data_IF_074349217421
#
_entry.id   IF_074349217421
#
_cell.length_a   1.000
_cell.length_b   1.000
_cell.length_c   1.000
_cell.angle_alpha   90.00
_cell.angle_beta   90.00
_cell.angle_gamma   90.00
#
_symmetry.space_group_name_H-M   'P 1'
#
loop_
_entity.id
_entity.type
_entity.pdbx_description
1 polymer ?
#
# COMPACT_ATOMS: atom_id res chain seq x y z
N UNK A 1 12.06 -24.01 -23.73
CA UNK A 1 10.82 -23.62 -23.12
C UNK A 1 11.32 -24.15 -21.90
N UNK A 2 10.80 -23.39 -21.12
CA UNK A 2 10.90 -23.48 -19.49
C UNK A 2 11.08 -24.81 -19.30
N UNK A 3 11.87 -24.71 -18.08
CA UNK A 3 11.77 -25.95 -17.10
C UNK A 3 11.61 -25.52 -15.84
N UNK A 4 11.06 -26.51 -14.94
CA UNK A 4 11.23 -26.53 -13.24
C UNK A 4 12.25 -28.11 -13.07
N UNK A 5 13.08 -27.41 -12.48
CA UNK A 5 13.78 -28.86 -12.27
C UNK A 5 14.07 -28.56 -10.66
N UNK A 6 14.83 -29.94 -9.92
CA UNK A 6 15.21 -29.87 -8.50
C UNK A 6 16.29 -28.43 -8.21
N UNK A 7 16.83 -27.98 -8.98
CA UNK A 7 17.89 -26.68 -9.28
C UNK A 7 17.08 -25.01 -8.98
N UNK A 8 15.82 -25.23 -9.54
CA UNK A 8 14.89 -24.22 -9.76
C UNK A 8 14.54 -24.14 -11.03
N UNK A 9 13.82 -22.63 -11.45
CA UNK A 9 12.85 -22.40 -12.90
C UNK A 9 13.88 -21.77 -13.71
N UNK A 10 14.38 -22.45 -14.39
CA UNK A 10 14.90 -21.92 -15.98
C UNK A 10 14.00 -21.56 -17.29
N UNK A 11 14.23 -20.49 -17.95
CA UNK A 11 13.73 -19.84 -19.05
C UNK A 11 14.86 -20.18 -20.14
N UNK A 12 14.36 -20.28 -21.32
CA UNK A 12 14.75 -19.99 -22.64
C UNK A 12 14.77 -18.25 -23.22
N UNK A 13 15.92 -17.94 -23.62
CA UNK A 13 15.78 -16.61 -24.05
C UNK A 13 15.36 -16.26 -25.24
N UNK A 14 14.85 -15.28 -25.59
CA UNK A 14 14.49 -14.67 -27.11
C UNK A 14 15.44 -15.67 -28.00
N UNK A 15 16.89 -15.25 -28.06
CA UNK A 15 17.68 -15.50 -29.18
C UNK A 15 18.00 -16.88 -29.28
N UNK A 16 17.92 -18.09 -28.05
CA UNK A 16 17.67 -19.19 -28.08
C UNK A 16 16.20 -19.66 -29.08
N UNK A 17 15.44 -19.16 -28.43
CA UNK A 17 14.23 -19.90 -29.00
C UNK A 17 14.26 -19.00 -30.79
N UNK A 18 14.94 -17.95 -31.38
CA UNK A 18 14.93 -18.11 -32.67
C UNK A 18 16.10 -18.76 -33.49
N UNK A 19 17.26 -19.02 -32.65
CA UNK A 19 17.74 -20.48 -33.05
C UNK A 19 17.16 -21.58 -33.10
N UNK A 20 16.73 -21.70 -32.18
CA UNK A 20 16.27 -23.59 -32.31
C UNK A 20 14.84 -23.17 -33.57
N UNK A 21 13.81 -22.04 -33.56
CA UNK A 21 12.72 -22.27 -34.91
C UNK A 21 13.38 -22.13 -35.89
N UNK A 22 14.68 -21.51 -36.30
CA UNK A 22 15.51 -21.13 -36.93
C UNK A 22 15.72 -22.45 -38.09
N UNK A 23 16.47 -23.09 -36.95
CA UNK A 23 16.76 -24.13 -37.25
C UNK A 23 15.45 -25.83 -37.53
N UNK A 24 14.66 -25.29 -36.94
CA UNK A 24 13.70 -26.49 -37.36
C UNK A 24 13.02 -25.93 -38.59
N UNK A 25 12.45 -24.89 -38.89
CA UNK A 25 12.40 -24.63 -40.33
C UNK A 25 13.38 -24.91 -41.25
N UNK A 26 14.13 -24.34 -41.12
CA UNK A 26 15.31 -25.07 -42.25
C UNK A 26 15.78 -26.67 -42.52
N UNK A 27 15.28 -27.20 -41.42
CA UNK A 27 15.50 -29.05 -41.09
C UNK A 27 14.21 -29.34 -42.26
N UNK A 28 13.06 -28.81 -42.64
CA UNK A 28 11.86 -29.14 -43.31
C UNK A 28 12.23 -28.50 -44.72
N UNK A 29 13.25 -27.74 -44.80
CA UNK A 29 13.29 -27.40 -46.15
C UNK A 29 14.54 -26.10 -45.90
N UNK A 30 15.77 -26.62 -46.51
CA UNK A 30 17.01 -26.05 -46.61
C UNK A 30 16.87 -24.37 -47.34
N UNK A 31 16.11 -24.61 -48.44
CA UNK A 31 15.85 -23.32 -49.36
C UNK A 31 14.69 -22.27 -48.52
N UNK A 32 14.45 -22.52 -47.00
CA UNK A 32 13.36 -21.46 -46.83
C UNK A 32 13.77 -20.09 -46.76
N UNK A 33 13.18 -19.17 -46.81
CA UNK A 33 13.07 -17.96 -46.77
C UNK A 33 12.91 -17.27 -45.38
N UNK A 34 13.90 -17.58 -44.81
CA UNK A 34 13.22 -17.14 -43.38
C UNK A 34 14.49 -15.65 -42.68
N UNK A 35 14.91 -14.70 -43.82
CA UNK A 35 15.55 -13.61 -43.60
C UNK A 35 14.88 -12.58 -42.86
N UNK A 36 14.95 -11.71 -41.66
CA UNK A 36 14.00 -11.48 -40.75
C UNK A 36 13.46 -10.24 -41.52
N UNK A 37 13.49 -10.05 -42.88
CA UNK A 37 12.20 -8.85 -43.37
C UNK A 37 11.58 -9.98 -44.41
N UNK A 38 11.93 -11.14 -44.51
CA UNK A 38 10.98 -11.90 -44.85
C UNK A 38 9.09 -11.87 -43.45
N UNK A 39 8.11 -12.49 -44.60
CA UNK A 39 7.03 -12.13 -44.05
C UNK A 39 7.31 -13.62 -42.74
N UNK A 40 8.03 -14.57 -43.21
CA UNK A 40 8.04 -15.74 -42.43
C UNK A 40 9.34 -15.45 -41.25
N UNK A 41 10.34 -14.47 -41.40
CA UNK A 41 11.27 -14.16 -40.67
C UNK A 41 10.53 -13.51 -39.41
N UNK A 42 9.98 -12.57 -40.11
CA UNK A 42 9.08 -11.69 -38.97
C UNK A 42 7.66 -12.63 -38.42
N UNK A 43 7.31 -13.81 -38.63
CA UNK A 43 6.06 -14.20 -38.46
C UNK A 43 7.00 -15.19 -37.32
N UNK A 44 8.03 -15.92 -37.82
CA UNK A 44 8.86 -16.58 -36.24
C UNK A 44 9.29 -15.58 -35.34
N UNK A 45 9.44 -14.05 -35.86
CA UNK A 45 10.16 -13.52 -34.78
C UNK A 45 8.97 -13.28 -33.77
N UNK A 46 7.92 -13.20 -34.37
CA UNK A 46 6.48 -12.50 -33.39
C UNK A 46 6.05 -14.23 -32.42
N UNK A 47 6.79 -15.13 -32.83
CA UNK A 47 6.20 -16.34 -32.16
C UNK A 47 6.92 -16.40 -31.17
N UNK A 48 8.58 -16.25 -31.85
CA UNK A 48 9.76 -16.05 -30.59
C UNK A 48 9.53 -15.33 -29.76
N UNK A 49 9.08 -13.95 -29.84
CA UNK A 49 8.87 -12.99 -28.26
C UNK A 49 7.56 -13.74 -28.02
N UNK A 50 6.22 -13.99 -28.05
CA UNK A 50 5.21 -14.57 -27.47
C UNK A 50 5.72 -15.79 -26.69
N UNK A 51 6.76 -16.78 -27.25
CA UNK A 51 7.40 -17.57 -25.97
C UNK A 51 7.93 -17.18 -25.71
N UNK A 52 9.24 -16.41 -25.65
CA UNK A 52 9.73 -15.89 -24.57
C UNK A 52 9.19 -15.26 -23.20
N UNK A 53 8.14 -14.51 -23.83
CA UNK A 53 7.14 -13.54 -22.59
C UNK A 53 6.63 -14.60 -22.07
N UNK A 54 6.44 -15.90 -22.32
CA UNK A 54 5.34 -16.87 -21.73
C UNK A 54 6.42 -17.43 -20.63
N UNK A 55 7.20 -18.23 -21.37
CA UNK A 55 8.18 -18.41 -20.69
C UNK A 55 8.58 -17.13 -19.22
N UNK A 56 8.80 -16.61 -19.43
CA UNK A 56 9.23 -15.56 -18.73
C UNK A 56 7.82 -14.92 -17.09
N UNK A 57 6.90 -15.11 -17.93
CA UNK A 57 5.43 -15.51 -17.29
C UNK A 57 5.62 -16.55 -16.32
N UNK A 58 5.80 -17.81 -16.80
CA UNK A 58 6.21 -19.25 -16.18
C UNK A 58 7.16 -18.91 -15.11
N UNK A 59 8.11 -17.95 -15.08
CA UNK A 59 9.29 -18.05 -14.35
C UNK A 59 9.15 -17.22 -13.21
N UNK A 60 8.24 -16.14 -13.73
CA UNK A 60 7.64 -15.48 -12.07
C UNK A 60 6.65 -15.77 -11.87
N UNK A 61 5.85 -16.71 -12.31
CA UNK A 61 4.44 -17.47 -11.60
C UNK A 61 5.39 -18.30 -10.41
N UNK A 62 6.88 -19.44 -10.83
CA UNK A 62 7.00 -20.09 -9.91
C UNK A 62 7.90 -18.91 -8.69
N UNK A 63 8.34 -18.35 -9.32
CA UNK A 63 8.84 -17.24 -8.17
C UNK A 63 8.03 -16.36 -7.24
N UNK A 64 6.67 -16.56 -7.71
CA UNK A 64 5.26 -16.07 -6.78
C UNK A 64 5.25 -16.43 -5.73
N UNK A 65 6.01 -17.97 -5.81
CA UNK A 65 5.44 -18.88 -4.57
C UNK A 65 6.21 -18.67 -3.12
N UNK A 66 7.56 -18.07 -3.76
CA UNK A 66 8.40 -17.90 -2.62
C UNK A 66 8.13 -16.68 -1.83
N UNK A 67 7.93 -16.67 -0.77
CA UNK A 67 7.54 -14.82 0.22
C UNK A 67 8.97 -14.25 0.20
N UNK A 68 9.58 -14.51 0.22
CA UNK A 68 11.05 -13.68 -0.42
C UNK A 68 10.97 -12.41 -1.83
N UNK A 69 10.29 -13.55 -2.56
CA UNK A 69 10.50 -12.89 -4.40
C UNK A 69 8.93 -12.76 -4.52
N UNK A 70 7.88 -13.22 -4.07
CA UNK A 70 6.72 -12.69 -4.43
C UNK A 70 6.04 -11.29 -3.79
N UNK A 71 5.52 -10.94 -4.69
CA UNK A 71 5.06 -9.07 -4.64
C UNK A 71 3.31 -9.02 -4.42
N UNK A 72 2.64 -8.13 -4.01
CA UNK A 72 1.85 -7.57 -4.06
C UNK A 72 0.49 -8.55 -3.73
N UNK A 73 -0.53 -8.98 -4.48
CA UNK A 73 -1.56 -9.63 -4.18
C UNK A 73 -1.15 -11.40 -4.23
N UNK A 74 0.31 -11.26 -4.42
CA UNK A 74 0.94 -12.76 -4.30
C UNK A 74 1.24 -12.91 -2.89
N UNK A 75 2.00 -12.20 -2.48
CA UNK A 75 2.66 -11.65 -1.12
C UNK A 75 1.80 -11.93 -0.06
N UNK A 76 0.29 -11.04 -0.66
CA UNK A 76 -0.73 -11.32 0.50
C UNK A 76 -1.60 -12.55 0.68
N UNK A 77 -1.78 -13.15 -0.62
CA UNK A 77 -1.93 -14.77 -0.59
C UNK A 77 -1.35 -15.51 0.32
N UNK A 78 0.25 -15.38 0.06
CA UNK A 78 1.25 -16.22 1.34
C UNK A 78 1.24 -15.72 2.63
N UNK A 79 0.99 -14.32 2.97
CA UNK A 79 0.81 -13.49 4.16
C UNK A 79 -0.92 -14.51 5.15
N UNK A 80 -1.54 -14.46 4.39
CA UNK A 80 -2.80 -15.20 4.46
C UNK A 80 -2.42 -16.40 5.61
N UNK A 81 -1.55 -17.44 4.90
CA UNK A 81 -1.05 -18.25 5.48
C UNK A 81 -0.77 -17.97 6.67
N UNK A 82 -0.37 -16.98 7.05
CA UNK A 82 0.57 -16.89 8.30
C UNK A 82 -0.59 -15.57 9.70
N UNK A 83 -1.55 -15.81 9.17
CA UNK A 83 -3.15 -14.91 9.58
C UNK A 83 -2.94 -13.39 9.37
N UNK A 84 -1.70 -12.99 8.84
CA UNK A 84 -1.53 -11.60 8.98
C UNK A 84 -2.13 -10.81 7.32
N UNK A 85 -2.55 -9.57 7.18
CA UNK A 85 -3.39 -9.12 6.31
C UNK A 85 -2.47 -7.55 6.15
N UNK A 86 -2.54 -7.03 5.14
CA UNK A 86 -1.73 -5.87 4.89
C UNK A 86 -2.16 -4.70 5.37
N UNK A 87 -1.84 -4.00 6.36
CA UNK A 87 -2.40 -2.65 6.67
C UNK A 87 -2.76 -1.89 5.56
N UNK A 88 -3.57 -1.15 5.39
CA UNK A 88 -4.68 -0.66 4.55
C UNK A 88 -3.81 0.96 4.86
N UNK A 89 -4.47 1.74 3.73
CA UNK A 89 -4.01 2.90 3.70
C UNK A 89 -5.39 4.13 4.61
N UNK A 90 -5.10 4.61 5.29
CA UNK A 90 -5.34 5.62 6.33
C UNK A 90 -6.04 7.07 5.47
N UNK A 91 -6.87 7.99 5.73
CA UNK A 91 -7.06 8.97 5.36
C UNK A 91 -6.42 9.96 5.89
N UNK A 92 -5.67 10.82 6.16
CA UNK A 92 -5.56 12.06 6.60
C UNK A 92 -7.08 13.04 6.64
N UNK A 93 -6.95 13.58 8.07
CA UNK A 93 -8.15 14.39 8.60
C UNK A 93 -7.78 15.92 9.00
N UNK A 94 -8.61 16.92 8.49
CA UNK A 94 -8.12 18.08 9.28
C UNK A 94 -9.32 18.80 9.62
N UNK A 95 -9.46 20.25 10.64
CA UNK A 95 -10.18 20.54 10.93
C UNK A 95 -10.16 21.82 10.22
N UNK A 96 -11.29 22.04 9.73
CA UNK A 96 -11.94 23.42 8.46
C UNK A 96 -12.87 24.58 9.38
N UNK A 97 -12.15 26.12 8.84
CA UNK A 97 -13.23 27.00 8.97
C UNK A 97 -13.44 27.53 7.98
N UNK A 98 -15.30 27.72 7.91
CA UNK A 98 -15.49 28.53 6.30
C UNK A 98 -16.40 29.55 7.52
N UNK A 99 -15.96 30.58 6.55
CA UNK A 99 -16.47 32.16 6.62
C UNK A 99 -17.48 32.63 5.69
N UNK A 100 -18.79 33.26 5.62
CA UNK A 100 -19.72 33.42 4.85
C UNK A 100 -20.50 34.18 5.78
N UNK A 101 -21.97 34.08 4.92
CA UNK A 101 -23.40 34.48 5.47
C UNK A 101 -23.55 33.93 6.74
N UNK A 102 -24.59 34.15 7.61
CA UNK A 102 -24.70 33.50 8.85
C UNK A 102 -26.24 32.92 8.21
N UNK A 103 -26.51 31.81 8.89
CA UNK A 103 -27.24 30.40 8.90
C UNK A 103 -27.13 29.90 7.43
N UNK A 104 -25.63 29.85 7.06
CA UNK A 104 -26.07 29.09 5.37
C UNK A 104 -25.67 27.92 6.15
N UNK A 105 -26.22 26.71 5.06
CA UNK A 105 -25.99 25.44 5.24
C UNK A 105 -24.75 24.98 4.47
N UNK A 106 -23.96 24.08 5.16
CA UNK A 106 -22.80 23.15 4.18
C UNK A 106 -23.19 21.81 4.75
N UNK A 107 -23.09 21.37 3.85
CA UNK A 107 -23.15 19.97 3.37
C UNK A 107 -22.14 18.98 4.02
N UNK A 108 -22.40 17.65 4.59
CA UNK A 108 -21.16 16.64 4.21
C UNK A 108 -21.31 16.08 3.14
N UNK A 109 -19.51 16.02 2.87
CA UNK A 109 -19.06 15.47 0.84
C UNK A 109 -18.53 17.16 0.37
N UNK A 110 -18.68 18.37 1.10
CA UNK A 110 -18.60 19.80 0.29
C UNK A 110 -16.95 19.64 0.20
N UNK A 111 -16.62 19.85 -1.02
CA UNK A 111 -14.86 19.38 -1.66
C UNK A 111 -14.25 21.12 -1.31
N UNK A 112 -13.50 20.80 -0.49
CA UNK A 112 -12.01 21.54 -0.42
C UNK A 112 -10.80 21.26 -1.17
N UNK A 113 -10.05 22.55 -1.62
CA UNK A 113 -9.13 21.87 -2.05
C UNK A 113 -7.31 22.49 -1.44
N UNK A 114 -6.63 21.96 -1.40
CA UNK A 114 -5.32 22.13 -1.14
C UNK A 114 -4.42 23.15 -2.15
N UNK A 115 -4.17 24.60 -1.67
CA UNK A 115 -3.57 25.66 -2.37
C UNK A 115 -2.46 25.09 -3.16
N UNK A 116 -1.60 24.15 -2.71
CA UNK A 116 -0.10 23.87 -2.77
C UNK A 116 -0.19 22.37 -3.08
N UNK A 117 -0.91 21.14 -2.85
CA UNK A 117 -0.81 20.07 -3.73
C UNK A 117 -1.76 19.79 -4.89
N UNK A 118 -2.91 20.44 -4.49
CA UNK A 118 -4.41 20.79 -5.71
C UNK A 118 -5.03 19.16 -4.95
N UNK A 119 -4.83 18.71 -3.66
CA UNK A 119 -5.47 17.46 -3.23
C UNK A 119 -6.91 17.74 -2.36
N UNK A 120 -8.05 17.06 -2.64
CA UNK A 120 -9.38 17.22 -2.51
C UNK A 120 -9.26 17.14 -1.02
N UNK A 121 -10.43 17.26 0.04
CA UNK A 121 -10.86 17.15 1.57
C UNK A 121 -12.41 17.61 0.82
N UNK A 122 -13.06 16.37 1.55
CA UNK A 122 -14.47 16.59 1.98
C UNK A 122 -14.99 16.45 3.53
N UNK A 123 -15.96 17.67 3.71
CA UNK A 123 -16.40 17.57 4.93
C UNK A 123 -17.22 16.20 5.42
N UNK A 124 -16.89 15.95 6.63
CA UNK A 124 -17.47 14.79 7.20
C UNK A 124 -19.08 14.94 7.75
N UNK A 125 -18.97 16.12 7.95
CA UNK A 125 -20.82 16.01 8.45
C UNK A 125 -21.18 17.62 7.88
N UNK A 126 -23.03 17.95 8.48
CA UNK A 126 -23.58 18.88 8.05
C UNK A 126 -22.93 19.60 9.23
N UNK A 127 -23.19 21.03 8.74
CA UNK A 127 -22.43 22.43 9.68
C UNK A 127 -23.60 23.39 8.55
N UNK A 128 -23.99 24.01 9.93
CA UNK A 128 -24.52 25.49 9.39
C UNK A 128 -23.69 26.64 10.04
N UNK A 129 -23.63 27.79 9.26
CA UNK A 129 -22.61 29.11 10.05
C UNK A 129 -23.33 29.68 11.51
N UNK A 130 -22.47 30.05 12.55
CA UNK A 130 -23.57 30.87 13.26
C UNK A 130 -23.84 32.22 12.74
N UNK A 131 -24.15 33.18 13.63
CA UNK A 131 -24.66 34.40 13.70
C UNK A 131 -23.66 35.06 12.95
N UNK A 132 -22.22 35.20 13.41
CA UNK A 132 -21.24 35.86 12.61
C UNK A 132 -20.32 34.99 10.71
N UNK A 133 -21.23 34.17 11.28
CA UNK A 133 -21.18 33.57 9.21
C UNK A 133 -19.55 32.57 9.61
N UNK A 134 -19.07 32.23 10.53
CA UNK A 134 -18.68 31.27 10.96
C UNK A 134 -18.99 29.81 10.96
N UNK A 135 -18.16 28.42 10.50
CA UNK A 135 -18.62 27.28 10.73
C UNK A 135 -17.62 26.06 11.00
N UNK A 136 -17.32 25.42 11.97
CA UNK A 136 -16.11 24.77 11.81
C UNK A 136 -16.42 22.98 11.65
N UNK A 137 -16.00 22.45 10.99
CA UNK A 137 -16.37 21.23 10.43
C UNK A 137 -14.66 20.13 10.37
N UNK A 138 -14.96 19.02 10.72
CA UNK A 138 -14.03 18.26 10.16
C UNK A 138 -13.93 18.12 8.56
N UNK A 139 -12.13 17.61 8.30
CA UNK A 139 -12.37 16.88 7.00
C UNK A 139 -11.40 16.12 6.19
N UNK A 140 -11.81 15.34 5.66
CA UNK A 140 -11.18 13.93 5.38
C UNK A 140 -10.69 14.35 3.93
N UNK A 141 -9.23 13.88 3.53
CA UNK A 141 -9.04 13.73 2.45
C UNK A 141 -9.69 12.76 1.57
N UNK A 142 -9.87 12.99 0.05
CA UNK A 142 -10.12 12.35 -1.16
C UNK A 142 -9.32 10.87 -1.18
N UNK A 143 -7.93 11.83 -0.94
CA UNK A 143 -6.99 10.50 -1.24
C UNK A 143 -6.53 9.85 -0.16
N UNK A 144 -6.72 8.63 0.33
CA UNK A 144 -5.92 7.21 0.75
C UNK A 144 -4.15 7.74 0.71
N UNK A 145 -3.94 7.62 2.23
CA UNK A 145 -2.31 7.79 2.41
C UNK A 145 -1.97 9.19 3.36
N UNK A 146 -0.53 9.11 3.16
CA UNK A 146 0.01 10.02 3.97
C UNK A 146 -0.32 11.89 2.80
N UNK A 147 -1.37 12.09 3.27
CA UNK A 147 -1.65 13.42 2.67
C UNK A 147 -1.05 14.71 3.76
N UNK A 148 -0.47 15.58 3.05
CA UNK A 148 0.10 16.61 4.03
C UNK A 148 -0.88 18.11 3.96
N UNK A 149 -1.48 18.63 5.15
CA UNK A 149 -1.91 19.90 4.90
C UNK A 149 -1.68 20.86 6.16
N UNK A 150 -0.63 21.93 5.78
CA UNK A 150 0.08 22.70 7.13
C UNK A 150 -1.27 23.68 6.75
N UNK A 151 -1.24 24.58 8.58
CA UNK A 151 -2.13 25.56 8.07
C UNK A 151 -2.01 26.63 7.27
N UNK A 152 -3.13 26.90 7.09
CA UNK A 152 -4.02 27.76 6.09
C UNK A 152 -3.62 27.88 4.34
N UNK A 153 -3.31 25.95 4.14
CA UNK A 153 -3.65 25.34 3.15
C UNK A 153 -5.05 25.26 2.42
N UNK A 154 -5.57 24.94 3.42
CA UNK A 154 -6.55 24.19 2.96
C UNK A 154 -7.96 25.85 2.56
N UNK A 155 -7.71 26.51 1.44
CA UNK A 155 -8.28 27.51 1.54
C UNK A 155 -9.16 27.92 -0.05
N UNK A 156 -9.00 26.72 -0.84
CA UNK A 156 -9.99 27.19 -2.32
C UNK A 156 -10.97 26.27 -1.92
N UNK A 157 -12.15 26.67 -1.99
CA UNK A 157 -13.89 26.21 -2.20
C UNK A 157 -13.85 25.22 -3.57
N UNK A 158 -14.08 23.79 -3.48
CA UNK A 158 -13.94 23.05 -4.86
C UNK A 158 -15.71 23.04 -5.22
N UNK A 159 -16.68 23.01 -3.63
CA UNK A 159 -17.76 22.79 -4.33
C UNK A 159 -18.73 24.43 -3.75
N UNK A 160 -19.03 25.01 -4.71
CA UNK A 160 -19.39 26.35 -4.21
C UNK A 160 -20.32 26.39 -3.67
N UNK A 161 -20.40 26.91 -2.68
CA UNK A 161 -21.95 27.27 -1.64
C UNK A 161 -22.06 28.40 -1.70
N UNK A 162 -23.80 28.59 -1.95
CA UNK A 162 -24.29 30.66 -1.89
C UNK A 162 -23.90 30.72 -0.54
N UNK A 163 -23.08 31.69 -0.42
CA UNK A 163 -23.03 32.78 0.63
C UNK A 163 -21.81 32.40 1.54
N UNK A 164 -20.92 31.20 1.33
CA UNK A 164 -19.58 31.20 1.94
C UNK A 164 -18.88 31.56 0.76
N UNK A 165 -17.95 32.59 1.69
CA UNK A 165 -16.91 33.32 1.35
C UNK A 165 -15.71 33.00 1.17
N UNK A 166 -14.82 32.11 2.05
CA UNK A 166 -13.91 31.62 2.49
C UNK A 166 -13.94 30.19 3.20
N UNK A 167 -12.84 29.26 3.37
CA UNK A 167 -12.43 28.52 4.16
C UNK A 167 -11.14 28.27 4.27
N UNK A 168 -10.94 27.84 5.35
CA UNK A 168 -9.20 28.11 5.68
C UNK A 168 -9.12 26.50 7.02
N UNK A 169 -7.53 26.46 7.21
CA UNK A 169 -7.72 25.31 8.05
C UNK A 169 -6.40 26.31 9.24
N UNK A 170 -6.68 26.53 10.11
CA UNK A 170 -6.32 26.81 11.65
C UNK A 170 -4.96 26.18 11.95
N UNK A 171 -5.16 24.65 11.94
CA UNK A 171 -4.20 23.84 12.31
C UNK A 171 -3.31 23.24 11.13
N UNK A 172 -2.49 22.63 11.54
CA UNK A 172 -1.98 21.84 10.49
C UNK A 172 -2.89 20.24 10.64
N UNK A 173 -3.11 19.34 8.92
CA UNK A 173 -3.85 18.38 9.30
C UNK A 173 -2.97 17.17 10.10
N UNK A 174 -3.84 16.37 10.34
CA UNK A 174 -3.37 15.05 10.67
C UNK A 174 -3.03 14.25 9.82
N UNK A 175 -2.27 13.39 9.27
CA UNK A 175 -1.28 12.33 8.57
C UNK A 175 -1.79 11.24 8.70
N UNK A 176 -2.97 10.54 7.77
CA UNK A 176 -2.64 9.23 7.80
C UNK A 176 -1.77 8.47 7.43
N UNK A 177 -1.71 6.97 6.94
CA UNK A 177 -0.91 6.62 6.68
C UNK A 177 -0.85 5.79 5.11
N UNK A 178 0.26 5.50 4.41
CA UNK A 178 0.34 5.04 2.98
C UNK A 178 0.27 3.41 3.28
N UNK A 179 -0.31 2.68 2.61
CA UNK A 179 -0.77 1.35 2.41
C UNK A 179 1.12 0.68 2.91
N UNK A 180 0.85 -0.22 3.14
CA UNK A 180 2.17 -1.01 3.72
C UNK A 180 2.82 -1.37 2.75
N UNK A 181 4.07 -1.03 2.68
CA UNK A 181 4.76 -1.75 1.42
C UNK A 181 5.25 -2.97 0.98
N UNK A 182 5.76 -3.95 0.20
CA UNK A 182 6.18 -5.36 0.01
C UNK A 182 7.35 -5.83 1.26
N UNK A 183 7.97 -4.56 1.11
CA UNK A 183 9.11 -4.74 2.30
C UNK A 183 8.58 -5.28 3.67
N UNK A 184 8.09 -3.75 4.20
CA UNK A 184 7.96 -3.87 5.64
C UNK A 184 6.71 -5.16 5.51
N UNK A 185 5.58 -5.29 5.12
CA UNK A 185 4.87 -6.61 4.85
C UNK A 185 6.28 -8.05 5.12
N UNK A 186 6.90 -8.26 4.48
CA UNK A 186 7.88 -9.10 4.27
C UNK A 186 8.40 -9.55 5.89
N UNK A 187 8.76 -8.19 6.18
CA UNK A 187 9.54 -8.53 7.76
C UNK A 187 8.58 -8.55 8.82
N UNK A 188 7.23 -7.93 8.96
CA UNK A 188 6.29 -8.41 9.39
C UNK A 188 5.74 -9.66 9.33
N UNK A 189 5.48 -9.97 8.33
CA UNK A 189 5.54 -11.46 7.93
C UNK A 189 6.36 -12.89 8.49
N UNK A 190 7.92 -12.53 8.10
CA UNK A 190 8.56 -13.15 8.52
C UNK A 190 8.75 -13.01 10.65
N UNK A 191 8.30 -12.16 11.17
CA UNK A 191 8.22 -12.04 12.35
C UNK A 191 7.07 -12.89 12.73
N UNK A 192 6.18 -12.68 12.38
CA UNK A 192 4.77 -13.50 12.31
C UNK A 192 5.21 -14.95 12.35
N UNK A 193 5.79 -15.56 11.26
CA UNK A 193 5.92 -16.76 11.08
C UNK A 193 6.74 -17.73 12.16
N UNK A 194 7.55 -16.97 12.44
CA UNK A 194 8.86 -17.46 13.57
C UNK A 194 8.54 -17.14 14.95
N UNK A 195 6.98 -17.10 15.32
CA UNK A 195 6.53 -16.80 16.16
C UNK A 195 5.93 -18.17 17.27
N UNK A 196 5.22 -19.28 16.90
CA UNK A 196 4.95 -20.30 17.49
C UNK A 196 5.50 -20.89 18.54
N UNK A 197 6.33 -20.27 18.75
CA UNK A 197 7.58 -20.86 20.15
C UNK A 197 7.94 -19.72 21.19
N UNK A 198 7.62 -20.53 22.18
CA UNK A 198 7.42 -20.39 24.01
C UNK A 198 8.06 -18.87 24.31
N UNK A 199 7.76 -18.12 23.77
CA UNK A 199 8.32 -16.48 24.45
C UNK A 199 7.12 -16.17 24.37
N UNK A 200 6.53 -15.58 25.73
CA UNK A 200 5.01 -14.86 25.72
C UNK A 200 5.55 -12.86 25.81
N UNK A 201 6.57 -12.87 25.76
CA UNK A 201 7.20 -11.39 25.14
C UNK A 201 6.38 -11.03 24.00
N UNK A 202 7.20 -12.26 22.99
CA UNK A 202 7.30 -11.70 21.63
C UNK A 202 5.91 -11.96 20.79
N UNK A 203 5.01 -12.72 21.50
CA UNK A 203 3.65 -13.43 21.37
C UNK A 203 2.85 -11.90 21.34
N UNK A 204 2.66 -11.60 22.63
CA UNK A 204 2.14 -10.25 22.88
C UNK A 204 2.42 -9.39 22.00
N UNK A 205 3.68 -9.04 21.93
CA UNK A 205 4.12 -7.94 20.82
C UNK A 205 4.36 -7.84 19.49
N UNK A 206 3.69 -9.04 18.84
CA UNK A 206 3.31 -9.66 17.12
C UNK A 206 1.90 -9.34 17.10
N UNK A 207 0.67 -9.70 18.76
CA UNK A 207 -0.32 -9.55 18.57
C UNK A 207 -1.06 -7.86 18.60
N UNK A 208 -0.37 -7.15 19.09
CA UNK A 208 -0.49 -5.84 19.26
C UNK A 208 0.16 -4.97 17.59
N UNK A 209 1.31 -5.47 17.21
CA UNK A 209 1.65 -4.66 15.96
C UNK A 209 0.80 -5.23 14.84
N UNK A 210 -0.01 -6.45 15.05
CA UNK A 210 -0.67 -6.86 14.19
C UNK A 210 -2.22 -6.46 14.10
N UNK A 211 -2.73 -5.55 14.99
CA UNK A 211 -3.58 -4.39 15.17
C UNK A 211 -3.73 -3.27 13.87
N UNK A 212 -4.70 -3.02 13.44
CA UNK A 212 -4.79 -2.05 12.37
C UNK A 212 -4.06 -0.80 12.69
N UNK A 213 -5.12 -0.28 14.47
CA UNK A 213 -4.95 0.98 14.46
C UNK A 213 -3.77 1.30 15.38
N UNK A 214 -2.95 -0.25 15.50
CA UNK A 214 -1.67 0.67 16.29
C UNK A 214 -0.41 0.86 15.35
N UNK A 215 0.32 2.21 15.47
CA UNK A 215 1.30 2.75 15.05
C UNK A 215 2.67 2.24 15.51
N UNK A 216 2.60 2.38 17.34
CA UNK A 216 4.14 1.84 17.49
C UNK A 216 3.56 0.79 18.94
N UNK A 217 3.82 -0.42 18.98
CA UNK A 217 3.80 -1.23 20.04
C UNK A 217 5.02 -1.23 20.84
N UNK A 218 5.22 -1.16 22.21
CA UNK A 218 6.32 -1.42 23.20
C UNK A 218 6.25 -2.60 24.22
N UNK A 219 6.61 -3.55 24.62
CA UNK A 219 6.38 -4.41 26.10
C UNK A 219 7.35 -3.88 26.40
N UNK A 220 7.28 -4.13 27.95
CA UNK A 220 8.07 -4.31 29.31
C UNK A 220 7.79 -5.45 30.11
N UNK A 221 8.83 -5.96 30.50
CA UNK A 221 9.00 -7.15 31.61
C UNK A 221 9.64 -6.19 32.68
N UNK A 222 9.05 -7.03 33.90
CA UNK A 222 9.02 -6.77 35.49
C UNK A 222 9.72 -7.93 35.74
N UNK A 223 10.93 -8.14 35.74
CA UNK A 223 11.47 -9.80 36.17
C UNK A 223 11.61 -9.75 38.33
N UNK A 224 11.13 -8.28 38.53
CA UNK A 224 11.87 -8.64 40.07
C UNK A 224 10.71 -8.70 40.52
N UNK A 225 10.31 -9.36 41.88
CA UNK A 225 9.72 -9.59 42.99
C UNK A 225 9.70 -8.24 43.88
N UNK A 226 9.40 -7.01 43.13
CA UNK A 226 9.19 -5.56 43.61
C UNK A 226 8.67 -4.66 42.31
N UNK A 227 8.21 -3.52 42.94
CA UNK A 227 7.99 -2.56 41.55
C UNK A 227 9.15 -1.74 40.75
N UNK A 228 9.27 -1.35 39.98
CA UNK A 228 10.33 -0.84 38.89
C UNK A 228 9.95 0.63 39.12
N UNK A 229 11.37 1.10 38.69
CA UNK A 229 11.65 2.84 38.41
C UNK A 229 9.87 3.60 37.88
N UNK A 230 9.13 2.59 37.00
CA UNK A 230 7.84 2.88 36.33
C UNK A 230 6.60 3.07 36.67
N UNK A 231 6.82 2.34 37.96
CA UNK A 231 5.67 1.96 38.93
C UNK A 231 4.89 0.64 38.53
N UNK A 232 5.40 -0.27 38.03
CA UNK A 232 4.89 -1.13 37.94
C UNK A 232 4.64 -2.69 38.65
N UNK A 233 3.73 -3.33 38.53
CA UNK A 233 3.65 -4.23 39.86
C UNK A 233 4.43 -5.16 39.58
N UNK A 234 5.22 -5.71 40.54
CA UNK A 234 5.75 -7.34 40.63
C UNK A 234 5.62 -8.24 39.71
N UNK A 235 6.51 -9.02 39.01
CA UNK A 235 6.50 -9.92 38.13
C UNK A 235 5.16 -9.62 37.17
N UNK A 236 5.33 -8.27 36.59
CA UNK A 236 3.85 -7.84 35.30
C UNK A 236 4.79 -7.60 34.10
N UNK A 237 3.72 -7.98 33.56
CA UNK A 237 4.20 -7.67 31.53
C UNK A 237 2.74 -6.49 31.20
N UNK A 238 3.49 -5.67 30.86
CA UNK A 238 2.87 -3.82 30.57
C UNK A 238 3.38 -3.71 29.21
N UNK A 239 2.02 -2.86 28.41
CA UNK A 239 2.38 -2.61 26.70
C UNK A 239 1.48 -1.36 26.89
N UNK A 240 2.76 -1.14 26.43
CA UNK A 240 2.03 0.56 25.81
C UNK A 240 1.97 0.43 23.85
N UNK A 241 0.47 1.12 23.95
CA UNK A 241 0.25 1.20 22.29
C UNK A 241 0.09 2.76 22.18
N UNK A 242 0.50 3.10 21.07
CA UNK A 242 -0.10 4.47 20.03
C UNK A 242 -0.51 4.40 18.92
#
# INVERSE_FOLDING_TARGET
MATINRDGASGTTLSEYLDTMRQRYLAIDDGWNINPESPDGLAIAVWCEALANLDETVINAYHAADPNSAIDQQLDRIAAFAGIKRKSATYSTATVNFSGIAFTPINAGTLIRNRVTNTLWATDGDVVTDAAGNATVNATCTLAGTQGANSHNLTIIATPIGGITAVTNNTAASMGLDKETNNAFRIRRNESVALPGSNQIDNIYAALVNIDDVKRARIYENFEDQADENEWGARSLNGDIC
#
